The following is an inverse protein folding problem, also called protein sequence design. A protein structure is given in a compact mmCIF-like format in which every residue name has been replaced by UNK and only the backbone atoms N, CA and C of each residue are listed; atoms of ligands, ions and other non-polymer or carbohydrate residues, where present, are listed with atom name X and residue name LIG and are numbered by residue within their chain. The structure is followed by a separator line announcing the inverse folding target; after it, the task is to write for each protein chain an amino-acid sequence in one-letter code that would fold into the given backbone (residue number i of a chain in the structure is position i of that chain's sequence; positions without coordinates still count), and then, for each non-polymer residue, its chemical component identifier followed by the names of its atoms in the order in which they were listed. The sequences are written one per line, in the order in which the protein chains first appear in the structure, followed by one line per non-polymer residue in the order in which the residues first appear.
data_IF_439803108400
#
_entry.id   IF_439803108400
#
_cell.length_a   1.000
_cell.length_b   1.000
_cell.length_c   1.000
_cell.angle_alpha   90.00
_cell.angle_beta   90.00
_cell.angle_gamma   90.00
#
_symmetry.space_group_name_H-M   'P 1'
#
loop_
_entity.id
_entity.type
_entity.pdbx_description
1 polymer ?
#
# COMPACT_ATOMS: atom_id res chain seq x y z
N UNK A 1 -3.52 -14.64 -16.99
CA UNK A 1 -4.26 -13.71 -16.12
C UNK A 1 -3.46 -12.83 -15.43
N UNK A 2 -3.08 -12.02 -15.14
CA UNK A 2 -1.86 -11.41 -14.30
C UNK A 2 -2.46 -11.87 -12.97
N UNK A 3 -3.10 -12.42 -12.27
CA UNK A 3 -3.35 -12.79 -10.94
C UNK A 3 -2.17 -12.94 -9.85
N UNK A 4 -1.92 -12.06 -9.14
CA UNK A 4 -0.89 -12.61 -8.15
C UNK A 4 -1.36 -13.21 -6.90
N UNK A 5 -0.11 -14.28 -6.98
CA UNK A 5 -0.40 -15.27 -5.84
C UNK A 5 -1.09 -14.77 -4.21
N UNK A 6 -1.65 -14.97 -3.40
CA UNK A 6 -1.70 -14.79 -1.92
C UNK A 6 -0.16 -14.06 -1.44
N UNK A 7 0.64 -15.58 -1.59
CA UNK A 7 2.02 -15.09 -1.42
C UNK A 7 2.70 -13.84 -1.94
N UNK A 8 2.65 -13.48 -2.91
CA UNK A 8 3.35 -12.26 -3.76
C UNK A 8 3.17 -10.91 -3.05
N UNK A 9 1.66 -10.81 -3.15
CA UNK A 9 0.86 -9.97 -2.74
C UNK A 9 1.27 -9.20 -1.25
N UNK A 10 1.34 -10.79 -0.22
CA UNK A 10 1.97 -10.35 0.90
C UNK A 10 3.39 -9.44 0.95
N UNK A 11 3.70 -10.36 0.41
CA UNK A 11 5.30 -9.69 0.23
C UNK A 11 5.47 -8.17 -0.78
N UNK A 12 4.23 -8.34 -1.49
CA UNK A 12 4.60 -6.62 -1.55
C UNK A 12 3.84 -5.72 -0.71
N UNK A 13 2.96 -6.22 -0.57
CA UNK A 13 1.85 -5.12 0.49
C UNK A 13 2.80 -4.87 2.14
N UNK A 14 4.14 -5.82 2.21
CA UNK A 14 5.30 -6.07 3.67
C UNK A 14 5.73 -5.38 3.23
N UNK A 15 6.34 -4.79 1.89
CA UNK A 15 7.36 -4.26 1.29
C UNK A 15 6.90 -2.57 1.70
N UNK A 16 6.09 -2.50 1.02
CA UNK A 16 5.28 -0.97 1.43
C UNK A 16 5.18 -0.51 2.45
N UNK A 17 4.31 -1.60 3.67
CA UNK A 17 4.80 -1.52 4.94
C UNK A 17 5.96 -0.86 5.49
N UNK A 18 6.77 -1.78 5.03
CA UNK A 18 8.02 -1.33 5.77
C UNK A 18 8.68 0.02 5.58
N UNK A 19 8.51 0.48 4.06
CA UNK A 19 9.15 1.61 3.42
C UNK A 19 8.20 2.69 3.73
N UNK A 20 7.17 2.55 4.61
CA UNK A 20 6.24 3.78 4.88
C UNK A 20 6.64 4.98 5.48
N UNK A 21 6.94 5.68 5.37
CA UNK A 21 7.29 6.76 6.13
C UNK A 21 6.82 6.99 8.01
N UNK A 22 7.96 7.78 8.53
CA UNK A 22 7.11 7.76 9.38
C UNK A 22 6.00 8.82 9.60
N UNK A 23 5.76 9.58 9.39
CA UNK A 23 4.49 10.69 9.23
C UNK A 23 3.17 9.92 8.96
N UNK A 24 3.59 8.89 8.24
CA UNK A 24 2.53 8.21 7.66
C UNK A 24 1.64 7.39 8.88
N UNK A 25 2.97 6.64 9.10
CA UNK A 25 2.43 6.14 9.99
C UNK A 25 2.03 6.20 11.44
N UNK A 26 2.38 7.54 12.03
CA UNK A 26 1.88 8.40 13.02
C UNK A 26 0.15 9.05 12.78
N UNK A 27 0.22 8.92 11.39
CA UNK A 27 -0.90 9.71 10.85
C UNK A 27 -2.17 8.44 11.62
N UNK A 28 -1.60 7.18 10.74
CA UNK A 28 -2.69 6.05 10.88
C UNK A 28 -3.27 5.81 12.47
N UNK A 29 -2.26 6.36 13.39
CA UNK A 29 -2.69 6.80 14.36
C UNK A 29 -3.39 7.67 15.26
N UNK A 30 -3.58 8.61 14.19
CA UNK A 30 -4.18 9.75 14.24
C UNK A 30 -5.59 9.50 15.01
N UNK A 31 -6.10 10.77 16.35
CA UNK A 31 -6.99 10.58 16.89
C UNK A 31 -8.19 11.08 15.85
N UNK A 32 -7.41 12.19 15.00
CA UNK A 32 -8.64 12.75 14.69
C UNK A 32 -9.06 12.22 12.95
N UNK A 33 -10.27 12.15 12.78
CA UNK A 33 -10.40 11.08 11.60
C UNK A 33 -10.21 11.15 10.57
N UNK A 34 -10.15 12.46 10.61
CA UNK A 34 -9.48 13.32 8.66
C UNK A 34 -8.34 12.97 8.70
N UNK A 35 -7.38 12.83 9.61
CA UNK A 35 -5.83 12.29 9.45
C UNK A 35 -5.96 11.42 9.43
N UNK A 36 -6.48 10.68 9.94
CA UNK A 36 -6.28 8.93 9.83
C UNK A 36 -6.73 8.59 8.19
N UNK A 37 -8.04 9.51 7.98
CA UNK A 37 -8.46 8.87 6.66
C UNK A 37 -7.41 9.20 5.49
N UNK A 38 -7.25 10.38 5.16
CA UNK A 38 -6.04 10.55 4.54
C UNK A 38 -5.05 9.82 4.56
N UNK A 39 -4.28 9.32 6.01
CA UNK A 39 -3.16 8.38 5.94
C UNK A 39 -3.73 6.88 5.13
N UNK A 40 -4.64 6.87 5.81
CA UNK A 40 -5.47 5.61 4.60
C UNK A 40 -5.27 5.87 3.46
N UNK A 41 -5.56 6.59 2.64
CA UNK A 41 -5.80 6.67 1.79
C UNK A 41 -4.70 6.67 0.76
N UNK A 42 -3.76 7.55 1.05
CA UNK A 42 -1.90 7.41 0.91
C UNK A 42 -1.58 6.00 1.06
N UNK A 43 -2.25 5.32 1.80
CA UNK A 43 -1.51 3.82 2.14
C UNK A 43 -2.23 3.03 1.60
N UNK A 44 -2.93 3.07 0.94
CA UNK A 44 -3.85 2.33 -0.50
C UNK A 44 -3.50 2.43 -1.70
N UNK A 45 -3.23 4.35 -1.75
CA UNK A 45 -2.58 4.00 -3.21
C UNK A 45 -1.38 3.16 -3.35
N UNK A 46 -0.25 3.87 -2.22
CA UNK A 46 1.00 2.82 -2.28
C UNK A 46 1.08 1.96 -2.49
N UNK A 47 -0.06 0.74 -1.89
CA UNK A 47 -0.10 -0.50 -2.18
C UNK A 47 -0.88 -0.64 -3.84
N UNK A 48 -1.67 0.14 -3.73
CA UNK A 48 -2.11 -0.10 -5.15
C UNK A 48 -1.15 0.03 -6.49
N UNK A 49 -0.67 0.87 -6.66
CA UNK A 49 0.67 1.30 -7.28
C UNK A 49 2.15 0.00 -7.16
N UNK A 50 2.10 -0.28 -5.40
CA UNK A 50 3.45 -1.29 -5.34
C UNK A 50 2.56 -2.54 -6.58
N UNK A 51 1.30 -3.05 -6.04
CA UNK A 51 1.00 -3.94 -7.20
C UNK A 51 0.65 -4.10 -8.29
N UNK A 52 0.41 -3.26 -8.74
CA UNK A 52 0.15 -2.57 -10.20
C UNK A 52 1.57 -2.71 -10.87
N UNK A 53 2.95 -2.44 -10.43
CA UNK A 53 4.01 -2.48 -10.96
C UNK A 53 4.39 -4.00 -10.78
N UNK A 54 4.23 -4.62 -9.75
CA UNK A 54 4.69 -6.09 -9.10
C UNK A 54 3.80 -7.08 -10.42
N UNK A 55 3.20 -6.59 -10.89
CA UNK A 55 2.80 -7.62 -12.04
C UNK A 55 3.59 -7.81 -13.13
N UNK A 56 3.74 -8.82 -13.56
CA UNK A 56 4.55 -9.21 -14.52
C UNK A 56 3.57 -8.72 -16.28
N UNK A 57 2.36 -8.79 -16.25
CA UNK A 57 1.87 -8.54 -17.48
C UNK A 57 0.58 -6.93 -17.21
N UNK A 58 1.67 -6.43 -17.41
CA UNK A 58 1.00 -4.63 -17.92
C UNK A 58 0.14 -4.76 -18.74
N UNK A 59 -0.90 -5.10 -18.36
CA UNK A 59 -1.61 -4.97 -19.91
C UNK A 59 -1.95 -3.65 -20.36
N UNK A 60 -1.07 -3.02 -21.19
CA UNK A 60 -1.55 -1.64 -21.78
C UNK A 60 -2.50 -1.24 -22.85
#
# INVERSE_FOLDING_TARGET
MGIMRSEAIIEVVGKVLSRAPEWLRSDLAAREPLVRQRAEETLAAMIAAAISEAEPEKLT
#
